data_IF_520189240423
#
_entry.id   IF_520189240423
#
_cell.length_a   1.000
_cell.length_b   1.000
_cell.length_c   1.000
_cell.angle_alpha   90.00
_cell.angle_beta   90.00
_cell.angle_gamma   90.00
#
_symmetry.space_group_name_H-M   'P 1'
#
loop_
_entity.id
_entity.type
_entity.pdbx_description
1 polymer ?
#
# COMPACT_ATOMS: atom_id res chain seq x y z
N UNK A 1 -37.17 62.41 -5.99
CA UNK A 1 -36.49 63.69 -6.82
C UNK A 1 -35.88 63.21 -8.40
N UNK A 2 -36.41 63.37 -8.94
CA UNK A 2 -35.71 64.25 -10.67
C UNK A 2 -34.51 63.23 -10.96
N UNK A 3 -34.33 63.09 -12.04
CA UNK A 3 -35.14 63.01 -13.47
C UNK A 3 -33.85 62.67 -14.48
N UNK A 4 -34.73 61.37 -15.39
CA UNK A 4 -34.35 61.71 -16.61
C UNK A 4 -33.39 62.24 -17.83
N UNK A 5 -33.00 61.72 -18.45
CA UNK A 5 -32.43 61.71 -19.93
C UNK A 5 -31.92 60.64 -20.61
N UNK A 6 -32.96 60.79 -21.81
CA UNK A 6 -32.97 59.83 -22.96
C UNK A 6 -32.27 60.68 -23.92
N UNK A 7 -31.96 60.58 -25.05
CA UNK A 7 -31.93 60.74 -26.66
C UNK A 7 -30.86 60.26 -27.96
N UNK A 8 -31.39 58.93 -28.30
CA UNK A 8 -32.33 59.09 -29.75
C UNK A 8 -31.10 59.47 -31.14
N UNK A 9 -31.47 58.51 -31.84
CA UNK A 9 -31.25 58.79 -33.54
C UNK A 9 -30.07 58.73 -33.98
N UNK A 10 -29.52 58.59 -34.85
CA UNK A 10 -30.28 58.12 -36.38
C UNK A 10 -29.22 57.55 -37.34
N UNK A 11 -29.20 55.92 -37.56
CA UNK A 11 -29.63 56.16 -39.14
C UNK A 11 -28.84 56.89 -40.40
N UNK A 12 -28.23 55.79 -41.10
CA UNK A 12 -28.01 55.82 -42.82
C UNK A 12 -27.66 54.98 -43.29
N UNK A 13 -28.43 54.45 -44.35
CA UNK A 13 -27.94 53.42 -45.22
C UNK A 13 -27.38 54.02 -46.65
N UNK A 14 -26.62 52.82 -46.55
CA UNK A 14 -25.72 53.01 -47.83
C UNK A 14 -25.62 51.84 -48.70
N UNK A 15 -26.22 51.03 -49.51
CA UNK A 15 -26.40 49.93 -50.66
C UNK A 15 -25.27 50.21 -51.71
N UNK A 16 -24.30 49.37 -51.65
CA UNK A 16 -23.60 49.14 -53.23
C UNK A 16 -23.19 47.61 -53.78
N UNK A 17 -23.88 47.09 -54.23
CA UNK A 17 -23.62 46.03 -55.19
C UNK A 17 -22.48 46.40 -56.25
N UNK A 18 -21.44 45.58 -56.19
CA UNK A 18 -21.17 45.17 -57.52
C UNK A 18 -20.48 43.79 -57.25
N UNK A 19 -21.15 43.16 -58.25
CA UNK A 19 -20.32 41.62 -58.22
C UNK A 19 -19.31 41.82 -59.03
N UNK A 20 -18.41 40.40 -58.56
CA UNK A 20 -17.46 39.28 -59.70
C UNK A 20 -16.43 38.24 -58.53
N UNK A 21 -16.94 37.61 -59.04
CA UNK A 21 -16.27 36.04 -58.40
C UNK A 21 -14.83 35.90 -58.24
N UNK A 22 -14.64 35.41 -57.66
CA UNK A 22 -13.31 34.78 -57.42
C UNK A 22 -13.32 33.76 -56.41
N UNK A 23 -13.07 32.35 -57.03
CA UNK A 23 -13.27 30.87 -55.98
C UNK A 23 -12.20 31.20 -55.13
N UNK A 24 -12.70 31.03 -53.90
CA UNK A 24 -11.76 30.97 -52.35
C UNK A 24 -11.86 29.17 -52.27
N UNK A 25 -10.30 29.54 -52.78
CA UNK A 25 -9.88 28.01 -52.20
C UNK A 25 -10.61 27.77 -50.66
N UNK A 26 -10.95 26.72 -50.16
CA UNK A 26 -10.87 26.13 -48.65
C UNK A 26 -9.65 26.24 -47.88
N UNK A 27 -9.26 26.83 -47.67
CA UNK A 27 -8.08 26.48 -46.52
C UNK A 27 -8.49 25.67 -45.41
N UNK A 28 -8.46 24.55 -45.26
CA UNK A 28 -9.23 23.57 -44.07
C UNK A 28 -7.78 24.10 -43.04
N UNK A 29 -8.12 24.50 -42.13
CA UNK A 29 -7.85 24.77 -40.95
C UNK A 29 -7.80 23.54 -40.17
N UNK A 30 -6.40 22.86 -40.31
CA UNK A 30 -6.07 21.88 -39.59
C UNK A 30 -5.47 22.06 -37.85
N UNK A 31 -6.92 21.77 -37.01
CA UNK A 31 -6.87 21.74 -35.82
C UNK A 31 -5.75 20.87 -35.80
N UNK A 32 -4.47 21.35 -35.06
CA UNK A 32 -3.89 20.67 -34.14
C UNK A 32 -4.21 20.31 -33.10
N UNK A 33 -3.89 18.96 -33.15
CA UNK A 33 -4.66 18.27 -31.39
C UNK A 33 -3.82 19.37 -30.65
N UNK A 34 -4.82 20.34 -29.90
CA UNK A 34 -4.29 20.40 -28.40
C UNK A 34 -3.38 19.36 -28.13
N UNK A 35 -2.58 19.62 -27.23
CA UNK A 35 -1.63 18.21 -26.27
C UNK A 35 -2.40 19.23 -24.58
N UNK A 36 -3.38 18.83 -24.55
CA UNK A 36 -3.82 19.15 -23.32
C UNK A 36 -3.10 18.07 -22.42
N UNK A 37 -2.05 19.37 -21.70
CA UNK A 37 -1.25 18.97 -20.27
C UNK A 37 -2.56 17.66 -19.44
N UNK A 38 -2.49 16.66 -19.51
CA UNK A 38 -3.19 15.95 -18.48
C UNK A 38 -3.40 16.97 -17.00
N UNK A 39 -4.98 16.75 -16.30
CA UNK A 39 -5.15 17.40 -15.36
C UNK A 39 -4.31 17.37 -14.10
N UNK A 40 -3.65 17.56 -13.27
CA UNK A 40 -2.86 17.31 -12.07
C UNK A 40 -3.93 15.98 -11.41
N UNK A 41 -3.43 15.17 -10.64
CA UNK A 41 -4.10 14.06 -9.39
C UNK A 41 -2.91 14.12 -8.64
N UNK A 42 -4.03 14.45 -7.52
CA UNK A 42 -3.28 13.64 -6.13
C UNK A 42 -4.01 12.16 -5.80
N UNK A 43 -3.03 11.04 -5.66
CA UNK A 43 -3.19 9.92 -5.07
C UNK A 43 -2.78 9.30 -4.22
N UNK A 44 -3.89 9.38 -3.53
CA UNK A 44 -3.55 8.85 -1.79
C UNK A 44 -3.40 7.24 -1.79
N UNK A 45 -2.16 6.63 -1.49
CA UNK A 45 -2.05 5.38 -1.24
C UNK A 45 -1.67 5.15 0.08
N UNK A 46 -2.95 3.97 0.61
CA UNK A 46 -2.47 3.40 1.96
C UNK A 46 -1.31 2.06 1.58
N UNK A 47 -0.50 1.95 2.62
CA UNK A 47 0.32 0.73 1.67
C UNK A 47 1.05 0.23 3.53
N UNK A 48 1.35 -1.23 3.19
CA UNK A 48 1.80 -1.82 4.73
C UNK A 48 3.30 -0.78 4.75
N UNK A 49 4.05 -0.46 6.02
CA UNK A 49 5.45 -0.05 6.48
C UNK A 49 6.23 -1.37 5.63
N UNK A 50 6.00 -2.42 5.65
CA UNK A 50 7.11 -3.12 4.87
C UNK A 50 7.30 -2.74 3.53
N UNK A 51 6.55 -1.66 2.64
CA UNK A 51 6.46 -1.59 1.30
C UNK A 51 7.47 0.03 1.01
N UNK A 52 7.49 0.48 2.25
CA UNK A 52 7.94 2.40 2.32
C UNK A 52 9.29 2.22 1.56
N UNK A 53 10.30 1.59 1.60
CA UNK A 53 11.26 1.80 0.64
C UNK A 53 11.15 1.45 -0.43
N UNK A 54 10.07 0.93 -1.25
CA UNK A 54 9.76 -0.06 -2.77
C UNK A 54 9.28 0.71 -3.41
N UNK A 55 7.93 1.63 -2.67
CA UNK A 55 7.16 1.86 -3.54
C UNK A 55 7.47 3.41 -2.97
N UNK A 56 8.48 4.13 -2.15
CA UNK A 56 9.20 5.42 -2.53
C UNK A 56 10.28 5.17 -3.59
N UNK A 57 10.68 4.43 -3.96
CA UNK A 57 11.57 4.25 -5.23
C UNK A 57 10.64 4.16 -6.60
N UNK A 58 9.55 3.44 -6.61
CA UNK A 58 8.78 3.10 -7.47
C UNK A 58 7.92 4.51 -7.88
N UNK A 59 7.17 5.28 -6.89
CA UNK A 59 7.19 6.51 -7.16
C UNK A 59 8.00 7.48 -7.73
N UNK A 60 9.11 7.21 -7.49
CA UNK A 60 9.99 8.31 -8.59
C UNK A 60 10.56 7.89 -10.23
N UNK A 61 9.86 6.51 -10.56
CA UNK A 61 9.89 5.60 -11.55
C UNK A 61 8.58 5.88 -12.36
N UNK A 62 6.91 6.20 -11.41
CA UNK A 62 6.09 6.50 -11.87
C UNK A 62 5.75 7.98 -12.47
N UNK A 63 6.53 8.85 -11.98
CA UNK A 63 6.77 10.23 -11.89
C UNK A 63 7.05 10.28 -13.66
N UNK A 64 8.05 9.46 -14.07
CA UNK A 64 8.16 9.83 -15.45
C UNK A 64 7.46 9.17 -16.36
N UNK A 65 6.77 8.16 -15.77
CA UNK A 65 5.27 7.77 -16.75
C UNK A 65 3.67 8.28 -16.75
N UNK A 66 3.79 8.90 -15.56
CA UNK A 66 2.85 10.03 -15.03
C UNK A 66 2.77 11.20 -14.82
N UNK A 67 3.25 12.12 -15.38
CA UNK A 67 3.79 13.23 -14.86
C UNK A 67 3.03 14.26 -14.20
N UNK A 68 1.62 14.11 -14.13
CA UNK A 68 0.89 14.69 -13.74
C UNK A 68 -0.28 14.04 -12.54
N UNK A 69 0.38 13.08 -12.23
CA UNK A 69 -0.08 12.30 -11.21
C UNK A 69 0.99 12.04 -9.87
N UNK A 70 0.67 13.03 -8.86
CA UNK A 70 0.75 12.97 -7.34
C UNK A 70 0.95 12.30 -6.90
N UNK A 71 1.74 11.21 -6.23
CA UNK A 71 1.57 9.81 -4.98
C UNK A 71 1.81 10.61 -3.60
N UNK A 72 0.81 10.45 -2.77
CA UNK A 72 0.89 10.50 -1.38
C UNK A 72 1.12 9.39 -0.62
N UNK A 73 1.56 9.06 0.24
CA UNK A 73 2.00 7.22 0.80
C UNK A 73 1.58 8.15 2.02
N UNK A 74 0.41 7.09 2.73
CA UNK A 74 0.42 6.97 4.19
C UNK A 74 1.22 5.39 4.33
N UNK A 75 2.03 5.13 5.15
CA UNK A 75 2.64 4.07 5.00
C UNK A 75 1.93 3.59 6.67
N UNK A 76 2.05 2.12 7.42
CA UNK A 76 1.57 2.25 8.46
C UNK A 76 1.11 0.43 8.99
N UNK A 77 0.81 0.45 9.82
CA UNK A 77 0.73 -1.03 10.00
C UNK A 77 -0.87 -1.74 9.54
N UNK A 78 -1.09 -2.68 8.57
CA UNK A 78 -2.58 -2.51 7.35
C UNK A 78 -3.50 -2.74 8.85
N UNK A 79 -3.72 -2.85 9.58
CA UNK A 79 -4.69 -2.93 10.87
C UNK A 79 -4.92 -1.45 10.81
N UNK A 80 -4.08 -0.59 11.16
CA UNK A 80 -4.22 0.48 11.80
C UNK A 80 -4.59 1.66 10.24
N UNK A 81 -4.05 1.37 8.96
CA UNK A 81 -4.54 1.64 7.95
C UNK A 81 -6.36 1.22 7.64
N UNK A 82 -6.49 -0.12 7.57
CA UNK A 82 -7.84 -0.34 7.40
C UNK A 82 -8.81 0.13 8.28
N UNK A 83 -8.11 0.86 9.48
CA UNK A 83 -9.18 1.16 10.60
C UNK A 83 -9.81 2.90 10.50
N UNK A 84 -8.44 3.23 9.59
CA UNK A 84 -8.40 4.93 9.05
C UNK A 84 -9.52 4.93 7.30
N UNK A 85 -9.09 3.73 6.75
CA UNK A 85 -10.57 3.32 5.65
C UNK A 85 -11.24 3.49 6.19
N UNK A 86 -12.26 2.66 7.48
CA UNK A 86 -13.20 2.38 7.70
C UNK A 86 -13.85 3.55 8.53
N UNK A 87 -12.98 4.60 9.05
CA UNK A 87 -13.71 5.48 9.58
C UNK A 87 -13.64 6.98 8.69
N UNK A 88 -13.42 6.00 7.44
CA UNK A 88 -13.71 7.69 6.17
C UNK A 88 -12.59 8.09 5.83
N UNK A 89 -11.19 8.18 6.16
CA UNK A 89 -10.06 8.97 5.70
C UNK A 89 -9.41 8.18 4.11
N UNK A 90 -9.17 9.53 3.42
CA UNK A 90 -8.99 9.59 1.98
C UNK A 90 -7.92 8.81 2.13
N UNK A 91 -8.25 7.47 1.11
CA UNK A 91 -7.73 6.60 0.72
C UNK A 91 -8.24 6.38 -1.12
N UNK A 92 -7.04 6.49 -2.24
CA UNK A 92 -7.54 5.69 -3.32
C UNK A 92 -7.05 4.24 -3.87
N UNK A 93 -5.90 4.01 -3.56
CA UNK A 93 -5.47 2.45 -2.97
C UNK A 93 -4.90 2.53 -2.24
N UNK A 94 -5.13 0.93 -1.04
CA UNK A 94 -4.92 0.43 -0.28
C UNK A 94 -4.04 -0.87 -0.98
N UNK A 95 -2.82 -1.26 -0.15
CA UNK A 95 -2.16 -2.67 -0.10
C UNK A 95 -1.55 -2.90 1.48
N UNK A 96 -2.26 -4.06 1.55
CA UNK A 96 -1.90 -4.70 2.72
C UNK A 96 -1.06 -5.88 2.54
N UNK A 97 -0.18 -6.58 4.07
CA UNK A 97 0.67 -6.90 4.29
C UNK A 97 -0.33 -8.53 5.00
N UNK A 98 -1.32 -8.70 4.51
CA UNK A 98 -2.25 -9.59 4.76
C UNK A 98 -3.70 -9.32 4.07
N UNK A 99 -4.36 -10.62 3.99
CA UNK A 99 -5.30 -10.69 3.17
C UNK A 99 -6.60 -10.34 4.29
N UNK A 100 -6.59 -10.62 5.33
CA UNK A 100 -7.69 -10.57 6.68
C UNK A 100 -8.34 -8.69 6.17
N UNK A 101 -7.46 -7.81 6.51
CA UNK A 101 -7.72 -6.54 6.29
C UNK A 101 -8.12 -6.16 5.05
N UNK A 102 -7.63 -6.66 3.94
CA UNK A 102 -8.59 -6.67 2.58
C UNK A 102 -9.82 -7.19 2.14
N UNK A 103 -10.06 -8.91 3.37
CA UNK A 103 -11.24 -9.36 3.41
C UNK A 103 -12.09 -8.30 3.89
N UNK A 104 -11.85 -7.62 4.96
CA UNK A 104 -12.83 -6.67 5.66
C UNK A 104 -13.28 -5.41 4.89
N UNK A 105 -13.07 -4.92 3.78
CA UNK A 105 -13.65 -4.19 2.76
C UNK A 105 -14.19 -4.71 1.76
N UNK A 106 -14.04 -5.92 1.41
CA UNK A 106 -14.31 -6.53 0.36
C UNK A 106 -15.91 -7.36 0.16
N UNK A 107 -16.52 -6.45 -0.50
CA UNK A 107 -17.71 -6.41 -0.42
C UNK A 107 -18.54 -7.76 -1.35
N UNK A 108 -17.62 -8.69 -1.72
CA UNK A 108 -18.00 -9.73 -2.31
C UNK A 108 -18.05 -10.82 -1.02
N UNK A 109 -17.04 -10.63 0.06
CA UNK A 109 -17.07 -11.56 1.15
C UNK A 109 -18.27 -10.96 2.62
N UNK A 110 -18.79 -10.54 2.11
CA UNK A 110 -19.75 -9.33 3.09
C UNK A 110 -21.22 -10.38 3.88
N UNK A 111 -21.36 -11.39 3.30
CA UNK A 111 -21.49 -12.05 3.63
C UNK A 111 -21.17 -13.42 4.90
N UNK A 112 -19.86 -13.15 4.78
CA UNK A 112 -18.72 -14.18 5.52
C UNK A 112 -18.01 -13.34 6.74
N UNK A 113 -18.91 -13.39 7.94
CA UNK A 113 -18.93 -12.79 8.61
C UNK A 113 -17.35 -12.68 9.59
N UNK A 114 -16.59 -14.32 9.17
CA UNK A 114 -14.92 -14.53 9.34
C UNK A 114 -14.58 -13.39 9.03
N UNK A 115 -14.48 -13.04 8.04
CA UNK A 115 -13.86 -12.28 7.28
C UNK A 115 -14.14 -10.76 6.67
N UNK A 116 -15.15 -10.38 6.93
CA UNK A 116 -15.75 -9.24 6.42
C UNK A 116 -16.61 -8.98 7.53
N UNK A 117 -16.61 -8.92 8.79
CA UNK A 117 -17.27 -8.72 9.77
C UNK A 117 -18.51 -7.54 10.11
N UNK A 118 -18.20 -6.34 9.25
CA UNK A 118 -19.14 -5.56 9.39
C UNK A 118 -19.91 -5.25 7.96
N UNK A 119 -19.33 -6.29 7.16
CA UNK A 119 -20.30 -6.60 5.67
C UNK A 119 -19.97 -5.19 4.77
N UNK A 120 -19.06 -4.71 4.56
CA UNK A 120 -18.37 -3.42 4.57
C UNK A 120 -18.35 -4.00 2.67
N UNK A 121 -18.46 -2.91 1.68
CA UNK A 121 -18.25 -2.76 0.43
C UNK A 121 -17.22 -2.04 -0.35
N UNK A 122 -16.47 -1.75 0.19
CA UNK A 122 -15.26 -0.98 0.49
C UNK A 122 -14.30 -0.41 -1.79
N UNK A 123 -14.18 -1.48 -1.91
CA UNK A 123 -13.31 -2.38 -2.97
C UNK A 123 -14.21 -1.83 -4.03
N UNK A 124 -13.36 -1.29 -5.75
CA UNK A 124 -13.96 -0.88 -7.18
C UNK A 124 -14.18 -2.59 -7.02
N UNK A 125 -15.00 -3.00 -8.15
CA UNK A 125 -15.37 -4.16 -8.64
C UNK A 125 -14.39 -4.86 -9.31
N UNK A 126 -13.24 -5.91 -9.15
CA UNK A 126 -12.73 -6.64 -9.97
C UNK A 126 -10.94 -5.65 -9.80
N UNK A 127 -10.88 -4.87 -8.82
CA UNK A 127 -9.77 -4.45 -8.75
C UNK A 127 -8.44 -5.02 -7.59
N UNK A 128 -9.35 -5.58 -6.81
CA UNK A 128 -8.55 -6.70 -6.27
C UNK A 128 -7.64 -7.42 -6.66
N UNK A 129 -6.32 -7.47 -6.33
CA UNK A 129 -5.80 -8.64 -7.03
C UNK A 129 -4.62 -9.05 -5.46
N UNK A 130 -4.01 -10.27 -5.90
CA UNK A 130 -2.80 -10.67 -4.86
C UNK A 130 -1.65 -9.78 -5.78
N UNK A 131 -1.22 -8.94 -5.52
CA UNK A 131 0.07 -8.37 -5.86
C UNK A 131 1.50 -9.13 -5.38
N UNK A 132 1.68 -8.95 -4.41
CA UNK A 132 3.30 -9.61 -4.10
C UNK A 132 3.11 -11.27 -3.13
N UNK A 133 3.94 -11.55 -3.10
CA UNK A 133 4.39 -12.54 -1.81
C UNK A 133 5.68 -12.08 -1.17
N UNK A 134 5.53 -12.68 0.36
CA UNK A 134 6.62 -12.62 1.04
C UNK A 134 6.86 -13.49 1.89
N UNK A 135 8.07 -13.56 2.89
CA UNK A 135 8.56 -14.56 3.69
C UNK A 135 8.51 -13.72 5.20
N UNK A 136 7.45 -14.44 6.35
CA UNK A 136 8.13 -14.13 7.69
C UNK A 136 9.28 -15.43 8.09
N UNK A 137 9.99 -13.91 8.78
CA UNK A 137 11.64 -14.60 9.35
C UNK A 137 11.48 -14.29 10.66
N UNK A 138 12.86 -15.32 10.75
CA UNK A 138 13.53 -14.57 12.33
C UNK A 138 14.83 -14.24 12.11
N UNK A 139 14.72 -12.88 12.35
CA UNK A 139 15.52 -12.14 12.48
C UNK A 139 16.59 -12.04 14.27
N UNK A 140 17.55 -11.81 13.95
CA UNK A 140 19.04 -12.08 15.09
C UNK A 140 19.56 -10.09 14.74
N UNK A 141 19.78 -9.66 15.80
CA UNK A 141 21.01 -8.65 16.11
C UNK A 141 21.97 -8.74 15.83
N UNK A 142 23.35 -7.59 14.93
CA UNK A 142 24.47 -7.96 14.38
C UNK A 142 24.98 -9.09 15.60
N UNK A 143 26.10 -10.46 14.87
CA UNK A 143 26.78 -11.27 15.62
C UNK A 143 26.17 -12.44 16.47
N UNK A 144 24.59 -12.44 16.11
CA UNK A 144 23.56 -13.23 16.92
C UNK A 144 24.39 -13.49 18.57
N UNK A 145 24.54 -12.71 19.16
CA UNK A 145 24.46 -13.14 20.86
C UNK A 145 24.21 -14.45 21.51
N UNK A 146 22.99 -14.37 21.78
CA UNK A 146 22.40 -15.66 21.92
C UNK A 146 22.67 -17.18 21.20
N UNK A 147 22.97 -17.29 20.33
CA UNK A 147 23.12 -18.42 19.08
C UNK A 147 21.61 -19.00 18.77
N UNK A 148 20.89 -18.11 18.24
CA UNK A 148 19.57 -18.57 17.99
C UNK A 148 19.73 -18.81 16.42
N UNK A 149 19.32 -19.75 15.73
CA UNK A 149 19.63 -20.84 14.40
C UNK A 149 18.24 -20.83 13.94
N UNK A 150 17.18 -21.19 14.92
CA UNK A 150 15.79 -21.69 14.19
C UNK A 150 14.58 -21.21 14.53
N UNK A 151 13.44 -21.53 14.22
CA UNK A 151 12.22 -20.98 14.92
C UNK A 151 11.82 -22.20 15.78
N UNK A 152 12.70 -23.69 15.79
CA UNK A 152 12.31 -24.56 16.50
C UNK A 152 13.39 -24.41 17.74
N UNK A 153 14.11 -23.63 17.44
CA UNK A 153 15.03 -23.59 18.79
C UNK A 153 14.21 -22.44 19.48
N UNK A 154 14.20 -21.18 18.81
CA UNK A 154 13.09 -20.13 19.61
C UNK A 154 11.93 -20.45 20.29
N UNK A 155 11.15 -21.65 19.84
CA UNK A 155 10.37 -21.79 20.65
C UNK A 155 10.66 -22.19 22.34
N UNK A 156 11.80 -23.47 22.34
CA UNK A 156 12.18 -23.88 23.69
C UNK A 156 13.26 -22.35 24.25
N UNK A 157 13.51 -21.79 23.62
CA UNK A 157 14.27 -20.52 24.41
C UNK A 157 13.19 -19.64 24.82
N UNK A 158 12.14 -19.22 24.51
CA UNK A 158 11.08 -18.83 25.21
C UNK A 158 10.41 -19.20 26.29
N UNK A 159 10.03 -20.80 25.93
CA UNK A 159 9.58 -21.41 26.84
C UNK A 159 10.37 -21.14 28.12
N UNK A 160 11.90 -21.54 28.20
CA UNK A 160 12.57 -21.11 29.46
C UNK A 160 13.03 -19.32 29.78
N UNK A 161 12.19 -18.67 29.25
CA UNK A 161 12.96 -16.98 29.32
C UNK A 161 14.35 -16.60 29.22
N UNK A 162 14.70 -17.45 28.39
CA UNK A 162 15.96 -17.18 27.86
C UNK A 162 16.55 -16.38 27.12
N UNK A 163 15.44 -16.19 26.10
CA UNK A 163 15.34 -15.16 25.38
C UNK A 163 14.51 -13.75 25.09
N UNK A 164 14.56 -12.71 24.20
CA UNK A 164 13.44 -11.29 24.34
C UNK A 164 13.15 -11.66 22.82
N UNK A 165 11.88 -11.22 22.52
CA UNK A 165 11.35 -11.57 21.14
C UNK A 165 10.81 -9.94 20.64
N UNK A 166 10.85 -9.47 19.41
CA UNK A 166 10.27 -8.42 19.10
C UNK A 166 9.55 -8.84 18.16
N UNK A 167 7.78 -8.41 18.33
CA UNK A 167 6.99 -9.34 17.46
C UNK A 167 5.43 -8.00 17.28
N UNK A 168 5.42 -7.92 15.93
CA UNK A 168 3.98 -7.17 15.84
C UNK A 168 3.29 -7.19 16.95
N UNK A 169 2.36 -6.15 16.98
CA UNK A 169 1.04 -6.13 18.17
C UNK A 169 -0.25 -6.79 17.15
N UNK A 170 -1.35 -7.38 17.55
CA UNK A 170 -2.38 -8.14 17.20
C UNK A 170 -3.00 -7.32 15.96
N UNK A 171 -3.03 -6.22 15.76
CA UNK A 171 -3.09 -5.32 14.79
C UNK A 171 -2.38 -5.63 13.75
N UNK A 172 -1.02 -5.78 13.69
CA UNK A 172 -0.10 -5.87 13.32
C UNK A 172 0.49 -7.45 12.16
N UNK A 173 -0.50 -7.23 10.79
CA UNK A 173 -0.05 -8.71 9.87
C UNK A 173 1.11 -9.16 9.91
N UNK A 174 2.37 -8.77 10.69
CA UNK A 174 3.37 -9.90 10.95
C UNK A 174 3.31 -10.52 12.24
N UNK A 175 2.76 -9.40 13.14
CA UNK A 175 2.22 -9.64 14.68
C UNK A 175 1.13 -10.95 14.76
N UNK A 176 -0.08 -11.09 13.73
CA UNK A 176 -0.85 -12.36 13.36
C UNK A 176 -0.19 -13.60 12.60
N UNK A 177 0.99 -13.41 12.26
CA UNK A 177 1.54 -13.98 11.37
C UNK A 177 2.29 -14.85 12.82
N UNK A 178 2.93 -14.25 13.48
CA UNK A 178 3.48 -14.65 14.66
C UNK A 178 2.42 -15.47 15.98
N UNK A 179 1.87 -15.32 15.83
CA UNK A 179 0.45 -15.44 16.34
C UNK A 179 0.12 -17.17 16.29
N UNK A 180 -0.22 -17.23 14.57
CA UNK A 180 -0.17 -18.72 14.31
C UNK A 180 1.22 -19.18 14.46
N UNK A 181 2.53 -19.10 14.14
CA UNK A 181 3.74 -19.58 14.73
C UNK A 181 3.87 -20.12 15.59
N UNK A 182 3.29 -18.90 16.96
CA UNK A 182 3.26 -19.83 18.34
C UNK A 182 2.26 -20.87 18.49
N UNK A 183 1.32 -20.89 17.78
CA UNK A 183 0.02 -21.91 17.51
C UNK A 183 0.35 -23.12 17.32
N UNK A 184 1.22 -23.17 16.09
CA UNK A 184 1.82 -24.13 15.62
C UNK A 184 3.12 -24.73 16.45
N UNK A 185 3.63 -24.08 16.98
CA UNK A 185 4.22 -24.73 18.41
C UNK A 185 4.04 -24.75 19.82
N UNK A 186 2.41 -24.51 19.82
CA UNK A 186 1.99 -24.61 21.16
C UNK A 186 2.49 -23.75 22.52
N UNK A 187 3.08 -22.42 22.05
CA UNK A 187 3.17 -21.65 22.88
C UNK A 187 2.24 -20.53 23.03
N UNK A 188 2.06 -20.17 24.14
CA UNK A 188 0.54 -19.44 24.90
C UNK A 188 1.83 -18.18 24.89
N UNK A 189 0.99 -17.37 23.86
CA UNK A 189 1.43 -15.61 23.52
C UNK A 189 1.06 -14.59 25.02
N UNK A 190 0.02 -15.31 25.70
CA UNK A 190 -0.36 -14.34 26.80
C UNK A 190 0.87 -14.50 28.09
N UNK A 191 0.72 -16.48 28.39
CA UNK A 191 2.04 -16.48 29.16
C UNK A 191 3.24 -16.38 29.13
N UNK A 192 3.79 -15.77 27.61
CA UNK A 192 5.09 -15.47 27.10
C UNK A 192 5.08 -13.75 27.77
N UNK A 193 3.48 -13.08 27.28
CA UNK A 193 3.65 -11.68 27.48
C UNK A 193 4.03 -11.30 29.08
N UNK A 194 3.22 -12.27 29.85
CA UNK A 194 3.43 -12.28 31.33
C UNK A 194 4.79 -12.74 31.79
N UNK A 195 5.18 -13.25 31.60
CA UNK A 195 6.66 -13.72 31.70
C UNK A 195 8.04 -12.20 31.14
N UNK A 196 7.03 -11.36 30.38
CA UNK A 196 7.77 -10.30 29.90
C UNK A 196 9.27 -10.79 28.92
N UNK A 197 9.37 -11.65 28.25
CA UNK A 197 9.95 -12.27 27.23
C UNK A 197 9.73 -11.81 25.78
N UNK A 198 8.31 -10.84 25.66
CA UNK A 198 7.57 -10.06 24.52
C UNK A 198 7.79 -8.86 24.52
N UNK A 199 8.69 -7.56 23.55
CA UNK A 199 7.63 -6.76 23.21
C UNK A 199 7.05 -6.58 22.09
N UNK A 200 6.29 -5.38 21.84
CA UNK A 200 5.64 -5.43 20.43
C UNK A 200 5.65 -3.99 19.79
N UNK A 201 5.84 -4.10 18.67
CA UNK A 201 5.72 -3.07 17.82
C UNK A 201 4.09 -3.15 17.31
N UNK A 202 4.48 -1.30 16.80
CA UNK A 202 2.69 -0.73 16.19
C UNK A 202 2.70 -0.94 14.76
N UNK A 203 3.89 -1.30 13.92
CA UNK A 203 4.18 -1.30 12.64
C UNK A 203 5.51 -2.67 12.85
N UNK A 204 5.79 -3.28 11.62
CA UNK A 204 6.83 -3.81 11.14
C UNK A 204 8.42 -3.13 11.38
N UNK A 205 7.97 -1.67 11.01
CA UNK A 205 9.14 -1.04 10.89
C UNK A 205 9.99 -0.97 12.17
N UNK A 206 8.94 -0.73 13.58
CA UNK A 206 8.97 -0.86 14.93
C UNK A 206 10.07 -1.93 15.48
N UNK A 207 9.01 -3.02 15.09
CA UNK A 207 10.38 -4.47 15.13
C UNK A 207 11.01 -4.43 14.89
N UNK A 208 11.79 -4.47 13.45
CA UNK A 208 12.89 -3.90 12.79
C UNK A 208 13.90 -3.33 13.46
N UNK A 209 13.53 -2.10 14.00
CA UNK A 209 14.08 -0.92 14.85
C UNK A 209 14.65 -1.67 16.65
N UNK A 210 13.97 -2.58 16.76
CA UNK A 210 14.20 -3.14 17.73
C UNK A 210 15.03 -4.12 17.84
N UNK A 211 15.40 -4.98 16.69
CA UNK A 211 16.23 -5.58 16.85
C UNK A 211 17.51 -5.52 15.97
N UNK A 212 17.23 -4.56 15.24
CA UNK A 212 18.56 -3.52 14.81
C UNK A 212 19.22 -3.17 15.80
N UNK A 213 19.11 -2.04 16.74
CA UNK A 213 19.61 -1.87 17.69
C UNK A 213 20.09 -2.77 19.00
N UNK A 214 19.42 -3.88 18.77
CA UNK A 214 19.96 -4.68 19.83
C UNK A 214 19.02 -5.07 21.13
N UNK A 215 17.67 -4.11 21.26
CA UNK A 215 17.01 -4.00 22.01
C UNK A 215 16.46 -5.29 22.80
N UNK A 216 16.69 -6.38 21.56
CA UNK A 216 15.94 -7.55 22.00
C UNK A 216 17.16 -8.53 21.28
N UNK A 217 16.72 -9.94 21.67
CA UNK A 217 17.93 -11.12 21.03
C UNK A 217 17.22 -11.62 19.50
N UNK A 218 16.42 -11.30 19.05
CA UNK A 218 15.46 -11.66 17.76
C UNK A 218 13.81 -11.15 17.80
N UNK A 219 13.65 -11.09 16.58
CA UNK A 219 12.54 -10.53 16.17
C UNK A 219 11.87 -11.14 15.20
N UNK A 220 10.45 -11.43 15.06
CA UNK A 220 9.60 -11.83 13.85
C UNK A 220 9.66 -10.93 12.83
N UNK A 221 10.18 -10.86 11.36
CA UNK A 221 9.67 -9.35 10.64
C UNK A 221 9.30 -10.33 8.99
N UNK A 222 9.30 -9.61 8.22
CA UNK A 222 9.51 -9.56 6.83
C UNK A 222 10.62 -9.94 6.45
N UNK A 223 11.23 -10.72 5.65
CA UNK A 223 12.79 -11.19 4.54
C UNK A 223 13.03 -10.16 3.63
N UNK A 224 12.12 -9.10 3.64
CA UNK A 224 12.38 -7.56 2.95
C UNK A 224 12.64 -6.48 3.93
N UNK A 225 12.19 -6.30 5.19
CA UNK A 225 12.49 -5.77 6.07
C UNK A 225 13.60 -6.24 6.65
N UNK A 226 14.08 -7.27 6.80
CA UNK A 226 15.53 -7.69 7.56
C UNK A 226 16.78 -7.26 6.17
N UNK A 227 16.18 -7.97 4.43
CA UNK A 227 16.72 -7.14 3.87
C UNK A 227 17.28 -5.80 3.40
N UNK A 228 16.26 -4.80 4.00
CA UNK A 228 16.25 -3.20 3.68
C UNK A 228 17.10 -3.00 5.26
N UNK A 229 16.85 -3.69 6.32
CA UNK A 229 18.15 -3.29 7.91
C UNK A 229 19.30 -4.04 7.97
N UNK A 230 19.30 -4.64 6.91
CA UNK A 230 21.14 -5.61 6.69
C UNK A 230 21.40 -6.50 7.98
N UNK A 231 19.93 -7.22 8.67
CA UNK A 231 20.16 -8.05 9.60
C UNK A 231 20.14 -9.11 9.25
N UNK A 232 20.30 -10.25 10.11
CA UNK A 232 20.59 -11.85 9.45
C UNK A 232 19.79 -12.40 9.88
N UNK A 233 18.92 -12.51 8.64
CA UNK A 233 18.07 -13.86 8.71
C UNK A 233 18.55 -14.96 9.13
N UNK A 234 18.12 -15.91 10.54
CA UNK A 234 18.38 -17.34 10.77
C UNK A 234 17.46 -18.43 10.44
N UNK A 235 16.31 -18.07 10.35
CA UNK A 235 15.46 -18.76 9.91
C UNK A 235 14.33 -18.53 8.91
N UNK A 236 13.51 -19.06 8.51
CA UNK A 236 12.60 -18.93 8.08
C UNK A 236 10.81 -19.28 7.89
N UNK A 237 9.69 -18.63 8.16
CA UNK A 237 8.69 -19.59 8.63
C UNK A 237 8.03 -20.50 7.26
N UNK A 238 7.61 -21.48 7.21
CA UNK A 238 7.10 -22.42 6.23
C UNK A 238 5.28 -22.23 6.79
N UNK A 239 4.67 -22.45 4.72
CA UNK A 239 3.23 -22.48 4.91
C UNK A 239 2.62 -22.80 6.16
N UNK A 240 3.42 -23.99 6.94
CA UNK A 240 2.56 -24.67 8.14
C UNK A 240 2.62 -23.95 9.20
N UNK A 241 3.23 -23.42 9.44
CA UNK A 241 3.38 -22.34 10.41
C UNK A 241 2.69 -21.58 10.65
N UNK A 242 2.42 -20.82 9.31
CA UNK A 242 2.16 -19.04 9.51
C UNK A 242 1.06 -19.40 8.09
N UNK A 243 0.61 -20.05 7.27
CA UNK A 243 0.54 -19.98 5.95
C UNK A 243 1.41 -19.01 4.88
N UNK A 244 0.62 -18.94 3.78
CA UNK A 244 1.18 -17.87 2.41
C UNK A 244 1.53 -16.49 2.78
N UNK A 245 2.20 -15.91 3.21
CA UNK A 245 2.54 -14.16 3.24
C UNK A 245 1.96 -13.32 1.69
N UNK A 246 0.86 -12.91 1.39
CA UNK A 246 0.54 -12.58 0.65
C UNK A 246 -0.01 -11.04 1.09
N UNK A 247 0.28 -10.51 -0.30
CA UNK A 247 -0.18 -8.76 -0.27
C UNK A 247 -0.87 -8.25 -1.28
N UNK A 248 -2.21 -8.42 -0.72
CA UNK A 248 -3.44 -7.94 -1.78
C UNK A 248 -3.11 -6.17 -1.85
N UNK A 249 -3.83 -6.06 -3.00
CA UNK A 249 -4.51 -4.35 -3.33
C UNK A 249 -5.25 -4.34 -4.34
N UNK A 250 -5.96 -3.17 -3.76
CA UNK A 250 -7.27 -3.28 -4.07
C UNK A 250 -7.74 -1.43 -3.97
N UNK A 251 -8.21 -1.26 -5.49
CA UNK A 251 -8.99 0.72 -5.14
C UNK A 251 -9.88 0.77 -4.46
N UNK A 252 -9.84 1.34 -3.48
CA UNK A 252 -10.76 1.99 -3.70
C UNK A 252 -11.88 2.79 -3.75
N UNK A 253 -13.23 2.33 -3.52
CA UNK A 253 -14.11 3.99 -3.96
C UNK A 253 -14.50 5.13 -3.76
N UNK A 254 -14.62 5.62 -4.94
CA UNK A 254 -15.16 7.07 -4.10
C UNK A 254 -14.11 8.10 -4.39
N UNK A 255 -13.02 7.65 -4.56
CA UNK A 255 -11.78 8.67 -4.88
C UNK A 255 -11.33 8.53 -6.29
N UNK A 256 -9.86 8.66 -6.44
CA UNK A 256 -9.58 8.59 -8.49
C UNK A 256 -9.66 7.18 -8.80
N UNK A 257 -10.55 6.40 -8.87
CA UNK A 257 -10.59 5.28 -9.44
C UNK A 257 -9.58 5.11 -10.26
N UNK A 258 -9.64 5.56 -11.14
CA UNK A 258 -9.25 5.29 -13.11
C UNK A 258 -7.53 5.97 -12.67
N UNK A 259 -6.99 6.92 -11.85
CA UNK A 259 -5.45 6.78 -11.63
C UNK A 259 -4.99 5.86 -10.72
N UNK A 260 -6.01 5.50 -9.61
CA UNK A 260 -5.45 4.93 -8.83
C UNK A 260 -5.76 2.69 -9.76
N UNK A 261 -6.47 2.86 -10.71
CA UNK A 261 -6.29 1.84 -11.50
C UNK A 261 -4.86 1.43 -12.20
N UNK A 262 -4.82 2.92 -12.75
CA UNK A 262 -3.59 3.07 -13.28
C UNK A 262 -2.53 3.04 -12.70
N UNK A 263 -2.10 3.04 -11.39
CA UNK A 263 -1.04 2.84 -10.98
C UNK A 263 -0.65 1.67 -10.08
N UNK A 264 -2.53 1.18 -9.98
CA UNK A 264 -2.00 -0.54 -9.61
C UNK A 264 -1.41 -1.25 -10.99
N UNK A 265 -1.79 -1.67 -12.18
CA UNK A 265 -1.22 -1.70 -13.30
C UNK A 265 0.12 -1.65 -13.36
N UNK A 266 0.18 -0.14 -13.18
CA UNK A 266 1.75 0.55 -12.99
C UNK A 266 2.78 -0.98 -12.60
N UNK A 267 2.18 -1.42 -10.72
CA UNK A 267 3.19 -1.72 -10.02
C UNK A 267 3.08 -3.20 -10.56
N UNK A 268 2.23 -3.68 -11.36
CA UNK A 268 2.20 -5.14 -12.00
C UNK A 268 3.33 -4.72 -13.32
N UNK A 269 4.04 -4.08 -13.69
CA UNK A 269 4.94 -3.99 -15.05
C UNK A 269 6.46 -4.60 -14.61
N UNK A 270 7.45 -5.09 -15.44
CA UNK A 270 8.67 -5.99 -14.88
C UNK A 270 9.36 -4.30 -14.62
N UNK A 271 8.97 -3.37 -14.80
CA UNK A 271 9.77 -2.41 -14.13
C UNK A 271 10.09 -1.88 -12.86
N UNK A 272 7.99 -2.19 -12.29
CA UNK A 272 7.99 -2.15 -11.06
C UNK A 272 8.26 -3.49 -10.02
N UNK A 273 8.35 -4.32 -10.57
CA UNK A 273 8.28 -5.63 -10.30
C UNK A 273 9.95 -6.01 -9.86
N UNK A 274 10.69 -5.42 -10.86
CA UNK A 274 12.49 -5.24 -10.31
C UNK A 274 12.79 -4.82 -9.35
N UNK A 275 12.05 -3.74 -8.48
CA UNK A 275 12.17 -3.29 -7.49
C UNK A 275 11.60 -3.54 -6.00
N UNK A 276 10.63 -4.59 -6.35
CA UNK A 276 9.76 -5.50 -5.22
C UNK A 276 10.86 -6.34 -5.57
N UNK A 277 11.50 -7.17 -6.40
CA UNK A 277 12.16 -8.76 -6.25
C UNK A 277 13.77 -8.07 -5.70
N UNK A 278 13.95 -6.71 -5.35
CA UNK A 278 15.64 -6.45 -5.25
C UNK A 278 15.45 -6.27 -3.72
N UNK A 279 14.06 -6.62 -3.22
CA UNK A 279 14.49 -6.65 -1.71
C UNK A 279 14.22 -8.07 -1.28
N UNK A 280 13.33 -8.55 -2.15
CA UNK A 280 12.96 -9.91 -1.76
C UNK A 280 11.23 -10.44 -1.85
N UNK A 281 10.68 -9.79 -2.68
CA UNK A 281 9.25 -9.86 -2.40
C UNK A 281 9.50 -10.62 -3.71
N UNK A 282 8.55 -11.71 -4.42
CA UNK A 282 8.06 -12.24 -5.75
C UNK A 282 6.87 -11.98 -5.38
N UNK A 283 6.37 -11.33 -7.40
CA UNK A 283 5.20 -11.55 -7.67
C UNK A 283 4.16 -13.15 -7.35
N UNK A 284 2.87 -12.49 -6.79
CA UNK A 284 1.81 -13.57 -6.58
C UNK A 284 0.27 -13.54 -7.61
N UNK A 285 0.70 -12.73 -8.59
CA UNK A 285 -0.63 -12.74 -9.86
C UNK A 285 0.20 -13.76 -11.04
#
# INVERSE_FOLDING_TARGET
MKKIGALVLALSLTLSLTACGQKAEQTAAQEEPESGEAEPVELVVFAAASMTETLTEIADLYQDAAPNVTLTFNFGSSGTLLTQIEEGAECDLFISAASTQMNALDGTLAQDAEKNPDGLDMLVPGSRIDLLENKVTLAVPEGNPKGIESFDQLAQLLADGSVFLAMGNSDVPVGQYTQKIFAYYGLDEAALAESGVLTYGSDVKEVTTQVSEAAVDCGVIYATDAFSAGLTVVDSATPEMCGQVIYPAAVIRGGNEEAAQAFLDYLQTDEAMAVFESVGFSPAF
#
